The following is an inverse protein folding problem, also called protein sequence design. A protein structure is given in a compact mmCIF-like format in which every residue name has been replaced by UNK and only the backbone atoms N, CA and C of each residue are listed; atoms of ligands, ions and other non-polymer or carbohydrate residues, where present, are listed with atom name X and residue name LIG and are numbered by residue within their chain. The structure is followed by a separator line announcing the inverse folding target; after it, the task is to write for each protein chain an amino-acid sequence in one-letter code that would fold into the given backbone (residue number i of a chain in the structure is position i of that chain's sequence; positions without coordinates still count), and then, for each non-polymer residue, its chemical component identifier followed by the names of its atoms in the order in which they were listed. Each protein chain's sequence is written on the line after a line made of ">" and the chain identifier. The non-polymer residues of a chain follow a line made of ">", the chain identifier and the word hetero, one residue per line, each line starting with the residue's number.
data_IF_508514401215
#
_entry.id   IF_508514401215
#
_cell.length_a   1.000
_cell.length_b   1.000
_cell.length_c   1.000
_cell.angle_alpha   90.00
_cell.angle_beta   90.00
_cell.angle_gamma   90.00
#
_symmetry.space_group_name_H-M   'P 1'
#
loop_
_entity.id
_entity.type
_entity.pdbx_description
1 polymer ?
#
# COMPACT_ATOMS: atom_id res chain seq x y z
N UNK A 1 -15.03 -20.91 8.12
CA UNK A 1 -15.80 -19.64 8.70
C UNK A 1 -15.53 -18.42 7.91
N UNK A 2 -16.02 -17.55 8.13
CA UNK A 2 -15.80 -16.43 6.80
C UNK A 2 -14.83 -15.71 7.82
N UNK A 3 -13.67 -15.24 7.58
CA UNK A 3 -12.49 -14.16 8.22
C UNK A 3 -13.81 -13.35 8.97
N UNK A 4 -13.10 -12.74 10.03
CA UNK A 4 -13.09 -11.23 10.39
C UNK A 4 -13.28 -10.38 9.62
N UNK A 5 -13.83 -9.78 9.81
CA UNK A 5 -13.59 -8.17 8.86
C UNK A 5 -12.66 -7.28 9.62
N UNK A 6 -11.23 -6.81 8.89
CA UNK A 6 -10.68 -6.28 9.62
C UNK A 6 -10.81 -4.63 8.84
N UNK A 7 -10.42 -3.88 9.42
CA UNK A 7 -10.11 -2.42 9.00
C UNK A 7 -9.07 -2.06 9.14
N UNK A 8 -8.61 -1.46 7.83
CA UNK A 8 -7.27 -0.65 7.57
C UNK A 8 -7.00 0.92 7.87
N UNK A 9 -6.24 1.17 7.82
CA UNK A 9 -5.85 2.72 7.95
C UNK A 9 -5.93 3.10 6.71
N UNK A 10 -5.86 4.64 6.94
CA UNK A 10 -6.00 5.11 5.31
C UNK A 10 -4.50 6.03 5.28
N UNK A 11 -4.95 6.72 4.14
CA UNK A 11 -3.67 7.70 3.49
C UNK A 11 -2.54 8.51 4.36
N UNK A 12 -1.69 8.15 4.82
CA UNK A 12 -0.49 8.63 5.53
C UNK A 12 -0.33 10.41 5.25
N UNK A 13 0.33 10.18 3.55
CA UNK A 13 0.28 11.49 2.93
C UNK A 13 -0.28 12.68 3.34
N UNK A 14 -1.64 12.20 2.73
CA UNK A 14 -2.88 13.39 3.19
C UNK A 14 -3.02 13.96 4.94
N UNK A 15 -3.04 13.08 5.59
CA UNK A 15 -3.24 13.19 7.02
C UNK A 15 -2.08 14.45 7.57
N UNK A 16 -0.77 13.97 6.62
CA UNK A 16 0.34 14.57 6.96
C UNK A 16 0.30 15.89 6.64
N UNK A 17 -0.31 15.92 5.18
CA UNK A 17 -0.52 17.33 4.63
C UNK A 17 -1.58 18.06 5.05
N UNK A 18 -2.70 17.72 5.62
CA UNK A 18 -3.59 18.61 6.26
C UNK A 18 -3.24 18.43 7.82
N UNK A 19 -2.35 18.50 8.42
CA UNK A 19 -1.46 18.78 9.64
C UNK A 19 -0.48 19.79 9.52
N UNK A 20 -0.56 20.24 8.33
CA UNK A 20 0.65 20.89 7.85
C UNK A 20 2.47 19.74 8.14
N UNK A 21 2.38 19.00 8.70
CA UNK A 21 3.92 18.57 8.39
C UNK A 21 4.35 18.74 6.73
N UNK A 22 5.64 18.90 6.40
CA UNK A 22 6.47 18.80 5.60
C UNK A 22 5.77 17.63 4.43
N UNK A 23 5.69 18.09 3.46
CA UNK A 23 5.13 17.18 1.83
C UNK A 23 5.38 17.74 0.29
N UNK A 24 6.35 17.23 -0.17
CA UNK A 24 6.55 17.81 -1.06
C UNK A 24 6.62 16.59 -2.28
N UNK A 25 6.70 16.83 -3.39
CA UNK A 25 7.05 15.50 -4.41
C UNK A 25 8.17 15.75 -5.02
N UNK A 26 9.39 14.70 -4.48
CA UNK A 26 8.66 13.50 -4.95
C UNK A 26 8.98 13.04 -3.63
N UNK A 27 9.32 13.28 -2.32
CA UNK A 27 9.58 12.31 -0.98
C UNK A 27 8.49 12.02 -0.47
N UNK A 28 7.06 12.92 -1.09
CA UNK A 28 5.95 12.67 -0.23
C UNK A 28 6.06 12.66 1.36
N UNK A 29 5.54 11.47 1.81
CA UNK A 29 5.54 11.64 3.50
C UNK A 29 6.55 10.59 3.93
N UNK A 30 7.76 10.59 2.91
CA UNK A 30 9.14 10.35 3.51
C UNK A 30 9.58 11.88 4.08
N UNK A 31 9.62 12.85 3.49
CA UNK A 31 9.69 13.63 3.92
C UNK A 31 9.53 14.36 5.40
N UNK A 32 8.11 14.27 5.73
CA UNK A 32 7.16 13.85 7.15
C UNK A 32 8.59 13.01 8.39
N UNK A 33 8.36 11.99 7.36
CA UNK A 33 9.38 10.85 8.32
C UNK A 33 10.71 11.45 8.65
N UNK A 34 11.29 12.21 7.60
CA UNK A 34 12.79 12.41 7.89
C UNK A 34 12.62 14.03 8.98
N UNK A 35 11.89 15.02 9.03
CA UNK A 35 11.92 16.07 8.72
C UNK A 35 11.09 16.54 10.34
N UNK A 36 10.05 15.77 10.72
CA UNK A 36 8.99 15.96 11.31
C UNK A 36 8.29 14.63 11.82
N UNK A 37 9.50 13.16 12.62
CA UNK A 37 8.83 11.94 12.64
C UNK A 37 7.44 11.63 13.78
N UNK A 38 7.57 13.06 14.77
CA UNK A 38 6.35 13.53 15.46
C UNK A 38 5.33 13.49 14.78
N UNK A 39 5.11 13.90 13.58
CA UNK A 39 3.54 14.02 13.25
C UNK A 39 3.15 12.51 12.58
N UNK A 40 4.50 11.76 11.46
CA UNK A 40 4.09 10.42 11.54
C UNK A 40 3.51 9.55 12.81
N UNK A 41 3.76 9.81 13.83
CA UNK A 41 3.39 8.77 14.91
C UNK A 41 1.73 9.68 15.44
N UNK A 42 1.44 10.98 15.35
CA UNK A 42 0.82 11.71 15.34
C UNK A 42 -0.63 10.90 14.47
N UNK A 43 -0.24 10.69 13.39
CA UNK A 43 -1.12 9.75 12.46
C UNK A 43 -1.59 8.80 12.41
N UNK A 44 -0.16 7.77 13.34
CA UNK A 44 -1.08 6.18 13.60
C UNK A 44 -1.56 6.23 14.68
N UNK A 45 -1.63 6.95 15.45
CA UNK A 45 -2.72 7.22 16.80
C UNK A 45 -4.00 7.78 16.33
N UNK A 46 -4.01 8.31 15.64
CA UNK A 46 -5.05 9.05 14.56
C UNK A 46 -5.95 7.55 14.07
N UNK A 47 -5.86 7.36 12.96
CA UNK A 47 -6.15 6.09 12.53
C UNK A 47 -6.49 4.73 13.47
N UNK A 48 -5.48 4.70 14.47
CA UNK A 48 -6.17 3.62 15.63
C UNK A 48 -7.25 4.37 16.42
N UNK A 49 -7.45 5.71 17.06
CA UNK A 49 -8.56 6.35 17.53
C UNK A 49 -9.83 5.86 16.48
N UNK A 50 -9.28 6.29 15.59
CA UNK A 50 -10.66 6.28 14.80
C UNK A 50 -11.22 4.77 14.25
N UNK A 51 -10.30 3.23 14.51
CA UNK A 51 -10.57 2.37 14.91
C UNK A 51 -10.14 1.22 13.47
N UNK A 52 -8.95 1.82 13.57
CA UNK A 52 -8.06 0.72 12.60
C UNK A 52 -7.56 -0.30 13.29
N UNK A 53 -7.27 -1.19 12.79
CA UNK A 53 -6.91 -2.71 13.48
C UNK A 53 -5.91 -3.24 12.89
N UNK A 54 -5.62 -2.28 11.58
CA UNK A 54 -4.04 -2.59 11.01
C UNK A 54 -3.70 -1.01 10.45
N UNK A 55 -2.59 -1.18 11.05
CA UNK A 55 -2.22 0.43 10.89
C UNK A 55 -0.46 0.16 9.38
N UNK A 56 -0.44 0.86 8.38
CA UNK A 56 0.54 0.45 7.58
C UNK A 56 2.10 1.45 8.36
N UNK A 57 3.10 0.81 8.09
CA UNK A 57 3.90 1.63 8.06
C UNK A 57 4.07 2.90 6.97
N UNK A 58 4.95 4.24 7.35
CA UNK A 58 5.33 5.23 6.44
C UNK A 58 6.35 4.95 5.83
N UNK A 59 6.69 3.81 5.13
CA UNK A 59 7.79 3.62 3.79
C UNK A 59 7.22 3.70 2.48
N UNK A 60 6.28 3.57 2.29
CA UNK A 60 6.32 3.75 0.84
C UNK A 60 7.14 4.68 -0.06
N UNK A 61 7.36 5.65 0.30
CA UNK A 61 8.16 6.63 -0.24
C UNK A 61 9.80 6.55 -0.12
N UNK A 62 9.99 5.06 0.42
CA UNK A 62 11.29 4.98 1.07
C UNK A 62 12.52 4.27 0.31
N UNK A 63 12.24 4.44 -1.13
CA UNK A 63 12.61 3.91 -2.59
C UNK A 63 13.50 5.00 -3.04
N UNK A 64 14.62 4.44 -4.23
CA UNK A 64 15.34 5.54 -4.60
C UNK A 64 14.36 6.39 -5.73
N UNK A 65 13.09 6.03 -6.62
CA UNK A 65 12.67 6.52 -7.18
C UNK A 65 12.36 7.78 -6.43
N UNK A 66 11.86 8.11 -5.54
CA UNK A 66 11.01 9.05 -4.65
C UNK A 66 12.29 9.92 -3.64
N UNK A 67 13.30 9.12 -2.97
CA UNK A 67 13.87 10.25 -2.05
C UNK A 67 15.22 10.08 -2.73
N UNK A 68 15.81 9.29 -3.86
CA UNK A 68 16.45 9.43 -4.63
C UNK A 68 17.72 8.20 -3.98
N UNK A 69 18.51 8.03 -4.80
CA UNK A 69 19.90 6.76 -4.80
C UNK A 69 20.93 7.06 -3.88
N UNK A 70 21.47 8.07 -3.38
CA UNK A 70 22.11 8.76 -2.68
C UNK A 70 21.18 8.77 -0.88
N UNK A 71 20.19 9.31 -0.89
CA UNK A 71 19.45 9.27 0.21
C UNK A 71 19.02 7.81 0.76
N UNK A 72 18.89 6.97 -0.22
CA UNK A 72 18.53 5.23 0.08
C UNK A 72 19.47 4.63 0.45
N UNK A 73 20.92 5.13 -0.24
CA UNK A 73 21.26 4.00 -0.44
C UNK A 73 21.97 4.32 1.32
N UNK A 74 22.31 5.57 1.54
CA UNK A 74 22.93 6.24 3.07
C UNK A 74 21.82 5.89 4.19
N UNK A 75 20.71 5.94 3.79
CA UNK A 75 19.45 6.42 5.32
C UNK A 75 18.09 5.15 4.96
N UNK A 76 17.79 4.08 3.63
CA UNK A 76 17.11 3.70 3.60
C UNK A 76 16.45 2.79 4.65
N UNK A 77 17.49 2.00 4.71
CA UNK A 77 17.35 0.85 5.89
C UNK A 77 17.04 1.99 7.44
N UNK A 78 17.28 2.92 7.31
CA UNK A 78 17.57 3.69 9.28
C UNK A 78 16.18 4.42 9.19
N UNK A 79 15.37 4.83 7.64
CA UNK A 79 14.36 5.38 7.76
C UNK A 79 13.37 4.21 7.84
N UNK A 80 13.57 3.36 7.41
CA UNK A 80 12.51 1.79 7.12
C UNK A 80 12.41 1.54 8.63
N UNK A 81 13.61 1.48 9.61
CA UNK A 81 13.23 1.29 10.94
C UNK A 81 12.50 2.57 11.63
N UNK A 82 12.93 3.49 10.96
CA UNK A 82 12.29 4.70 12.15
C UNK A 82 10.67 4.70 11.52
N UNK A 83 10.26 4.40 10.49
CA UNK A 83 9.02 4.21 10.15
C UNK A 83 7.89 2.87 10.68
N UNK A 84 8.75 2.16 11.32
CA UNK A 84 8.47 0.99 11.92
C UNK A 84 8.65 1.15 13.60
N UNK A 85 9.13 1.90 13.69
CA UNK A 85 9.64 1.99 15.52
C UNK A 85 8.37 3.07 15.65
N UNK A 86 7.74 4.80 14.67
CA UNK A 86 6.87 4.94 15.39
C UNK A 86 5.39 4.37 15.05
N UNK A 87 5.37 3.52 14.11
CA UNK A 87 3.92 3.04 14.28
C UNK A 87 3.81 2.08 15.20
N UNK A 88 4.94 1.11 15.66
CA UNK A 88 4.87 0.10 16.89
C UNK A 88 4.66 1.30 18.17
N UNK A 89 5.16 2.56 18.31
CA UNK A 89 5.01 3.47 19.11
C UNK A 89 3.23 3.86 19.41
N UNK A 90 3.41 4.34 18.55
CA UNK A 90 1.48 4.38 18.66
C UNK A 90 0.25 3.33 19.19
N UNK A 91 0.54 1.92 18.67
CA UNK A 91 0.33 0.87 18.84
C UNK A 91 0.75 0.97 20.63
N UNK A 92 1.75 1.07 20.97
CA UNK A 92 1.93 0.88 22.22
C UNK A 92 1.50 1.82 23.41
N UNK A 93 1.40 3.23 22.65
CA UNK A 93 0.62 4.23 23.55
C UNK A 93 -1.17 3.98 23.65
N UNK A 94 -1.30 2.86 22.65
CA UNK A 94 -2.70 2.47 22.35
C UNK A 94 -3.33 1.26 23.75
N UNK A 95 -4.34 1.40 24.11
CA UNK A 95 -5.16 0.45 24.80
C UNK A 95 -5.66 -0.62 24.05
N UNK A 96 -5.81 -0.24 22.49
CA UNK A 96 -6.34 -1.12 21.31
C UNK A 96 -5.48 -2.36 20.95
N UNK A 97 -6.31 -3.55 20.91
CA UNK A 97 -5.46 -4.57 19.65
C UNK A 97 -5.05 -4.28 18.39
N UNK A 98 -4.37 -3.74 17.83
CA UNK A 98 -3.95 -2.83 16.61
C UNK A 98 -2.20 -3.83 15.99
N UNK A 99 -2.21 -4.30 14.49
CA UNK A 99 -1.21 -4.43 14.41
C UNK A 99 -0.59 -3.47 13.15
N UNK A 100 0.69 -4.10 13.41
CA UNK A 100 1.03 -3.43 12.30
C UNK A 100 2.05 -3.77 10.99
N UNK A 101 0.87 -3.40 9.76
CA UNK A 101 1.73 -3.85 8.57
C UNK A 101 2.83 -3.08 8.04
N UNK A 102 4.19 -3.98 7.52
CA UNK A 102 5.80 -3.29 6.97
C UNK A 102 4.85 -3.16 5.40
N UNK A 103 4.69 -1.74 4.97
CA UNK A 103 4.47 -1.51 3.51
C UNK A 103 6.03 -1.94 2.94
N UNK A 104 5.42 -2.39 1.70
CA UNK A 104 6.38 -2.82 0.69
C UNK A 104 6.04 -2.43 -0.74
N UNK A 105 6.39 -1.20 -0.49
CA UNK A 105 5.52 -0.40 -2.53
C UNK A 105 6.22 -0.88 -3.29
N UNK A 106 5.90 -0.91 -4.93
CA UNK A 106 6.64 -0.63 -6.03
C UNK A 106 7.70 -0.15 -5.87
N UNK A 107 9.11 -1.54 -6.06
CA UNK A 107 10.35 -0.66 -5.72
C UNK A 107 11.00 0.02 -7.08
N UNK A 108 10.25 0.08 -8.39
CA UNK A 108 11.14 0.89 -9.38
C UNK A 108 9.87 1.93 -10.04
N UNK A 109 9.15 2.67 -9.18
CA UNK A 109 8.18 3.46 -9.41
C UNK A 109 6.68 2.99 -9.01
N UNK A 110 5.82 3.75 -8.78
CA UNK A 110 4.66 3.26 -8.79
C UNK A 110 3.37 3.51 -9.81
N UNK A 111 3.10 2.48 -10.46
CA UNK A 111 2.12 2.44 -11.71
C UNK A 111 2.86 2.34 -12.66
N UNK A 112 4.37 1.96 -12.43
CA UNK A 112 5.21 1.24 -13.84
C UNK A 112 5.85 -0.22 -13.81
N UNK A 113 4.64 -0.81 -14.00
CA UNK A 113 5.39 -2.20 -14.03
C UNK A 113 6.77 -2.22 -15.38
N UNK A 114 6.44 -1.13 -16.45
CA UNK A 114 7.08 -1.71 -17.34
C UNK A 114 9.15 -1.04 -16.75
N UNK A 115 8.70 -0.93 -15.85
CA UNK A 115 10.31 -0.44 -15.15
C UNK A 115 10.87 -1.12 -14.01
N UNK A 116 10.69 -2.60 -13.86
CA UNK A 116 10.48 -3.23 -13.00
C UNK A 116 11.40 -4.02 -13.53
N UNK A 117 12.56 -4.38 -12.51
CA UNK A 117 13.83 -5.07 -12.67
C UNK A 117 14.26 -6.11 -11.71
N UNK A 118 13.88 -8.09 -11.65
CA UNK A 118 13.80 -8.15 -10.64
C UNK A 118 15.18 -8.22 -10.67
N UNK A 119 16.61 -8.43 -11.37
CA UNK A 119 17.59 -8.53 -10.48
C UNK A 119 17.78 -7.51 -9.55
N UNK A 120 17.41 -6.25 -9.93
CA UNK A 120 17.58 -5.17 -8.68
C UNK A 120 17.06 -4.64 -7.69
N UNK A 121 15.41 -5.51 -7.67
CA UNK A 121 14.78 -5.78 -6.72
C UNK A 121 15.32 -6.56 -5.55
N UNK A 122 16.04 -7.28 -4.75
CA UNK A 122 17.08 -7.09 -3.43
C UNK A 122 17.72 -6.18 -3.37
N UNK A 123 18.36 -5.10 -3.85
CA UNK A 123 18.76 -3.96 -3.68
C UNK A 123 18.02 -3.02 -2.97
N UNK A 124 16.60 -2.86 -3.15
CA UNK A 124 16.02 -2.06 -2.94
C UNK A 124 14.94 -3.00 -1.81
N UNK A 125 14.78 -4.02 -1.89
CA UNK A 125 13.51 -4.31 -0.95
C UNK A 125 14.50 -4.55 0.16
N UNK A 126 15.54 -5.52 0.25
CA UNK A 126 16.16 -5.56 1.65
C UNK A 126 16.66 -4.60 2.52
N UNK A 127 16.80 -3.41 2.18
CA UNK A 127 16.61 -2.33 3.48
C UNK A 127 15.31 -2.16 3.51
N UNK A 128 14.21 -2.03 3.20
CA UNK A 128 13.27 -1.71 3.45
C UNK A 128 12.45 -2.87 4.34
N UNK A 129 12.81 -4.54 4.38
CA UNK A 129 12.18 -5.75 5.19
C UNK A 129 13.44 -5.48 5.98
N UNK A 130 14.70 -5.62 6.16
CA UNK A 130 15.34 -5.39 7.28
C UNK A 130 15.19 -4.46 8.16
N UNK A 131 14.60 -3.40 8.02
CA UNK A 131 15.00 -2.32 8.71
C UNK A 131 13.31 -2.32 9.32
N UNK A 132 12.19 -2.83 8.81
CA UNK A 132 10.84 -3.34 9.38
C UNK A 132 10.91 -4.15 10.14
N UNK A 133 11.23 -5.54 9.29
CA UNK A 133 11.12 -6.62 10.59
C UNK A 133 10.97 -6.40 12.09
N UNK A 134 11.54 -5.54 12.72
CA UNK A 134 11.69 -6.01 14.35
C UNK A 134 10.17 -5.59 14.45
N UNK A 135 9.60 -5.01 13.81
CA UNK A 135 8.26 -3.97 14.35
C UNK A 135 6.85 -4.25 13.52
N UNK A 136 6.68 -4.90 12.95
CA UNK A 136 5.72 -5.64 11.94
C UNK A 136 5.45 -6.74 12.06
N UNK A 137 4.33 -6.97 12.38
CA UNK A 137 3.06 -8.48 12.43
C UNK A 137 2.59 -9.18 11.13
N UNK A 138 2.79 -8.03 10.72
CA UNK A 138 2.90 -8.85 8.77
C UNK A 138 3.58 -8.12 7.55
N UNK A 139 3.72 -8.45 6.41
CA UNK A 139 4.13 -7.94 5.06
C UNK A 139 2.80 -7.57 3.82
N UNK A 140 3.15 -6.31 3.93
CA UNK A 140 1.58 -5.66 2.79
C UNK A 140 2.85 -4.87 1.67
N UNK A 141 2.45 -5.93 0.42
CA UNK A 141 3.43 -5.71 -0.83
C UNK A 141 1.99 -4.75 -1.24
N UNK A 142 2.22 -3.19 -1.43
CA UNK A 142 1.09 -2.66 -1.74
C UNK A 142 1.29 -1.80 -2.30
N UNK A 143 0.18 -1.60 -3.78
CA UNK A 143 0.02 -0.94 -4.93
C UNK A 143 0.94 -1.64 -6.04
N UNK A 144 0.92 -2.95 -6.16
CA UNK A 144 1.87 -3.63 -6.89
C UNK A 144 1.02 -3.61 -8.21
N UNK A 145 2.38 -3.50 -9.33
CA UNK A 145 1.36 -3.36 -10.86
C UNK A 145 1.61 -4.32 -11.46
N UNK A 146 2.40 -5.56 -11.35
CA UNK A 146 1.96 -6.97 -11.78
C UNK A 146 2.32 -7.51 -10.63
N UNK A 147 2.06 -8.84 -10.87
CA UNK A 147 1.90 -10.39 -10.11
C UNK A 147 3.79 -10.66 -10.07
N UNK A 148 4.68 -10.34 -10.89
CA UNK A 148 6.20 -10.51 -10.94
C UNK A 148 6.76 -9.59 -9.37
N UNK A 149 6.55 -8.42 -9.52
CA UNK A 149 7.01 -7.72 -8.14
C UNK A 149 6.66 -8.41 -7.09
N UNK A 150 4.83 -8.70 -6.90
CA UNK A 150 4.36 -9.73 -5.70
C UNK A 150 5.46 -10.62 -5.40
N UNK A 151 5.90 -11.77 -6.63
CA UNK A 151 6.77 -12.94 -6.29
C UNK A 151 8.10 -12.36 -5.57
N UNK A 152 8.52 -11.30 -6.63
CA UNK A 152 9.77 -11.08 -5.96
C UNK A 152 9.96 -10.51 -4.68
N UNK A 153 9.16 -9.88 -4.32
CA UNK A 153 9.12 -9.16 -2.39
C UNK A 153 8.37 -10.31 -1.64
N UNK A 154 7.54 -11.23 -1.90
CA UNK A 154 7.64 -12.86 -1.44
C UNK A 154 8.76 -13.29 -0.90
N UNK A 155 9.76 -13.20 -2.23
CA UNK A 155 10.61 -14.37 -2.50
C UNK A 155 11.75 -13.65 -1.70
N UNK A 156 11.75 -12.09 -1.67
CA UNK A 156 12.41 -11.47 0.06
C UNK A 156 12.52 -11.70 0.92
N UNK A 157 10.81 -11.48 1.10
CA UNK A 157 10.50 -11.43 2.30
C UNK A 157 10.29 -12.81 3.30
N UNK A 158 11.40 -12.67 4.78
CA UNK A 158 10.90 -13.75 5.85
C UNK A 158 9.76 -14.40 6.01
N UNK A 159 9.61 -15.56 5.57
CA UNK A 159 7.97 -15.99 5.83
C UNK A 159 7.69 -16.43 7.18
N UNK A 160 7.95 -15.49 8.21
CA UNK A 160 8.17 -15.86 9.27
C UNK A 160 6.47 -15.16 10.14
N UNK A 161 5.89 -14.41 9.39
CA UNK A 161 4.61 -13.98 9.66
C UNK A 161 3.91 -13.76 8.18
N UNK A 162 2.80 -12.95 8.60
CA UNK A 162 1.63 -13.53 7.31
C UNK A 162 2.38 -12.55 6.07
N UNK A 163 1.71 -12.69 4.95
CA UNK A 163 2.24 -11.93 3.75
C UNK A 163 1.36 -11.22 3.10
N UNK A 164 0.83 -10.05 2.57
CA UNK A 164 -0.55 -9.71 2.01
C UNK A 164 -0.34 -8.93 0.67
N UNK A 165 -0.61 -9.52 -0.55
CA UNK A 165 -0.45 -8.89 -1.71
C UNK A 165 -1.74 -8.11 -1.97
N UNK A 166 -1.36 -6.89 -2.31
CA UNK A 166 -2.20 -5.95 -2.96
C UNK A 166 -1.58 -5.12 -4.30
N UNK A 167 -2.75 -5.39 -5.01
CA UNK A 167 -2.72 -5.19 -6.38
C UNK A 167 -3.16 -3.48 -6.67
N UNK A 168 -2.50 -2.55 -7.78
CA UNK A 168 -3.42 -1.38 -8.26
C UNK A 168 -3.69 -2.08 -10.25
N UNK A 169 -4.61 -1.02 -10.34
CA UNK A 169 -5.92 -1.87 -11.24
C UNK A 169 -5.27 -0.46 -12.28
N UNK A 170 -5.78 -0.75 -13.64
CA UNK A 170 -5.31 0.25 -14.51
C UNK A 170 -6.96 1.04 -14.72
N UNK A 171 -7.29 2.15 -14.08
CA UNK A 171 -8.01 2.76 -14.12
C UNK A 171 -8.17 4.19 -15.18
N UNK A 172 -6.86 3.85 -15.43
CA UNK A 172 -7.19 4.98 -16.74
C UNK A 172 -7.07 4.58 -18.25
N UNK A 173 -7.31 3.08 -18.26
CA UNK A 173 -7.50 2.79 -20.02
C UNK A 173 -8.12 1.02 -19.41
N UNK A 174 -10.29 1.90 -18.49
CA UNK A 174 -10.62 0.44 -17.64
C UNK A 174 -11.32 -0.67 -18.59
N UNK A 175 -10.23 -1.76 -18.26
CA UNK A 175 -11.62 -3.12 -18.84
C UNK A 175 -12.28 -3.52 -18.13
N UNK A 176 -13.49 -4.59 -19.29
CA UNK A 176 -14.53 -5.34 -18.40
C UNK A 176 -14.08 -6.80 -19.08
N UNK A 177 -13.49 -7.79 -18.17
CA UNK A 177 -13.18 -7.42 -16.40
C UNK A 177 -11.77 -6.50 -16.18
N UNK A 178 -11.87 -6.58 -14.62
CA UNK A 178 -10.77 -5.14 -14.26
C UNK A 178 -9.51 -6.51 -15.04
N UNK A 179 -8.17 -5.18 -15.19
CA UNK A 179 -6.96 -5.95 -15.13
C UNK A 179 -5.93 -4.92 -14.06
N UNK A 180 -4.48 -5.48 -13.89
CA UNK A 180 -3.59 -4.62 -13.48
C UNK A 180 -2.96 -4.00 -13.79
N UNK A 181 -2.34 -2.76 -13.51
CA UNK A 181 -1.76 -2.15 -14.76
C UNK A 181 -0.50 -2.80 -15.44
N UNK A 182 -0.39 -3.53 -15.54
CA UNK A 182 0.53 -4.91 -16.31
C UNK A 182 -0.27 -5.36 -17.31
N UNK A 183 -1.36 -5.17 -17.31
CA UNK A 183 -2.80 -5.91 -18.55
C UNK A 183 -2.60 -7.38 -17.64
N UNK A 184 -2.38 -7.90 -16.67
CA UNK A 184 -2.62 -8.99 -15.72
C UNK A 184 -4.29 -9.20 -15.88
N UNK A 185 -4.93 -10.37 -16.05
CA UNK A 185 -6.19 -10.35 -15.63
C UNK A 185 -6.11 -10.57 -13.82
N UNK A 186 -7.51 -10.17 -13.28
CA UNK A 186 -7.83 -10.60 -11.74
C UNK A 186 -7.38 -12.54 -11.61
N UNK A 187 -8.00 -12.41 -12.14
CA UNK A 187 -7.65 -14.55 -11.94
C UNK A 187 -6.05 -14.71 -11.98
N UNK A 188 -5.92 -14.09 -12.82
CA UNK A 188 -3.64 -14.59 -12.53
C UNK A 188 -3.48 -14.21 -11.36
N UNK A 189 -3.81 -12.80 -11.03
CA UNK A 189 -3.81 -12.28 -10.09
C UNK A 189 -3.73 -13.30 -8.88
N UNK A 190 -4.80 -13.91 -9.01
CA UNK A 190 -5.54 -14.46 -7.31
C UNK A 190 -4.96 -15.94 -7.54
N UNK A 191 -4.83 -16.23 -8.80
CA UNK A 191 -3.77 -17.53 -8.72
C UNK A 191 -2.23 -17.81 -8.62
N UNK A 192 -1.92 -16.19 -8.58
CA UNK A 192 -0.42 -15.67 -8.18
C UNK A 192 -0.26 -15.96 -6.56
N UNK A 193 -0.87 -15.39 -5.99
CA UNK A 193 -1.74 -15.10 -4.50
C UNK A 193 -2.09 -16.41 -3.81
N UNK A 194 -2.65 -17.20 -4.54
CA UNK A 194 -2.70 -18.79 -3.65
C UNK A 194 -1.43 -19.74 -3.93
N UNK A 195 -0.94 -19.78 -5.38
CA UNK A 195 0.28 -20.38 -5.60
C UNK A 195 1.63 -20.16 -4.78
N UNK A 196 1.88 -18.61 -4.28
CA UNK A 196 2.59 -18.29 -3.33
C UNK A 196 2.63 -18.33 -1.90
N UNK A 197 1.10 -19.28 -1.51
CA UNK A 197 0.53 -19.54 -0.51
C UNK A 197 0.31 -18.00 0.63
N UNK A 198 0.66 -16.93 0.08
CA UNK A 198 0.04 -15.75 0.95
C UNK A 198 -1.31 -16.10 1.53
N UNK A 199 -1.79 -14.52 2.70
CA UNK A 199 -2.96 -15.25 3.24
C UNK A 199 -3.78 -13.84 3.10
N UNK A 200 -3.33 -13.37 2.13
CA UNK A 200 -4.71 -12.09 1.54
C UNK A 200 -4.32 -11.22 0.41
N UNK A 201 -5.18 -11.46 -0.52
CA UNK A 201 -5.44 -10.95 -1.40
C UNK A 201 -6.21 -9.66 -1.75
N UNK A 202 -5.60 -8.25 -1.39
CA UNK A 202 -6.08 -7.14 -2.03
C UNK A 202 -6.49 -5.84 -3.19
N UNK A 203 -6.92 -4.88 -2.96
CA UNK A 203 -6.74 -3.76 -3.88
C UNK A 203 -6.67 -2.57 -3.45
N UNK A 204 -5.81 -1.75 -4.46
CA UNK A 204 -5.24 -0.64 -3.67
C UNK A 204 -5.08 0.65 -4.59
N UNK A 205 -4.90 2.12 -4.60
CA UNK A 205 -4.33 2.52 -4.79
C UNK A 205 -4.97 2.77 -6.57
N UNK A 206 -6.55 2.73 -6.97
CA UNK A 206 -7.13 3.07 -8.18
C UNK A 206 -8.61 3.44 -7.65
N UNK A 207 -9.67 3.69 -8.57
CA UNK A 207 -11.14 4.12 -8.00
C UNK A 207 -11.82 3.56 -7.34
N UNK A 208 -12.82 3.39 -6.49
CA UNK A 208 -13.64 2.58 -6.31
C UNK A 208 -14.84 2.16 -7.06
N UNK A 209 -15.07 1.96 -8.21
CA UNK A 209 -16.02 1.24 -9.04
C UNK A 209 -15.58 0.15 -9.77
N UNK A 210 -13.83 0.45 -10.32
CA UNK A 210 -13.22 -0.66 -10.86
C UNK A 210 -12.66 -1.62 -9.77
N UNK A 211 -12.41 -1.00 -8.59
CA UNK A 211 -12.29 -1.93 -7.37
C UNK A 211 -13.18 -3.02 -7.09
N UNK A 212 -14.65 -2.44 -7.10
CA UNK A 212 -15.89 -3.07 -6.85
C UNK A 212 -16.15 -4.32 -8.06
N UNK A 213 -15.09 -4.31 -8.53
CA UNK A 213 -15.67 -4.92 -9.74
C UNK A 213 -14.67 -6.13 -9.87
N UNK A 214 -13.63 -5.60 -9.68
CA UNK A 214 -12.18 -6.31 -8.99
C UNK A 214 -12.61 -7.29 -8.04
N UNK A 215 -13.02 -7.03 -6.85
CA UNK A 215 -13.40 -7.74 -5.68
C UNK A 215 -14.08 -8.98 -6.62
N UNK A 216 -15.55 -8.43 -7.35
CA UNK A 216 -16.26 -9.84 -7.54
C UNK A 216 -15.51 -10.50 -8.21
N UNK A 217 -14.80 -10.12 -9.41
CA UNK A 217 -13.81 -10.84 -10.00
C UNK A 217 -13.10 -11.96 -9.34
N UNK A 218 -12.41 -11.42 -8.37
CA UNK A 218 -10.98 -12.24 -7.47
C UNK A 218 -12.36 -13.40 -6.68
N UNK A 219 -13.21 -12.87 -6.31
CA UNK A 219 -14.40 -13.38 -5.40
C UNK A 219 -14.69 -14.68 -6.13
N UNK A 220 -15.39 -14.53 -7.63
CA UNK A 220 -15.46 -15.54 -8.36
C UNK A 220 -14.50 -16.51 -8.68
N UNK A 221 -13.13 -16.02 -8.77
CA UNK A 221 -11.66 -16.90 -8.90
C UNK A 221 -11.06 -17.84 -7.98
N UNK A 222 -11.52 -16.98 -6.72
CA UNK A 222 -11.32 -17.78 -5.47
C UNK A 222 -11.95 -18.78 -5.09
N UNK A 223 -13.63 -18.54 -5.39
CA UNK A 223 -14.48 -19.54 -5.45
C UNK A 223 -14.29 -20.79 -6.55
N UNK A 224 -14.08 -20.56 -7.32
CA UNK A 224 -13.47 -21.22 -8.82
C UNK A 224 -12.25 -22.55 -8.11
N UNK A 225 -11.39 -21.78 -7.22
CA UNK A 225 -10.24 -22.33 -7.27
C UNK A 225 -10.51 -23.09 -5.75
N UNK A 226 -11.24 -23.28 -4.74
CA UNK A 226 -12.11 -23.72 -3.63
C UNK A 226 -11.34 -22.98 -2.69
N UNK A 227 -10.54 -21.67 -2.55
CA UNK A 227 -9.62 -20.79 -1.94
C UNK A 227 -10.47 -20.33 -0.53
N UNK A 228 -10.28 -20.22 0.43
CA UNK A 228 -10.83 -19.21 1.39
C UNK A 228 -9.41 -18.20 1.74
N UNK A 229 -8.80 -17.73 1.18
CA UNK A 229 -8.02 -16.61 0.96
C UNK A 229 -8.88 -15.67 1.44
N UNK A 230 -8.12 -14.62 1.99
CA UNK A 230 -8.67 -13.05 2.60
C UNK A 230 -8.85 -12.75 1.81
N UNK A 231 -9.74 -11.14 1.06
CA UNK A 231 -10.09 -11.08 0.15
C UNK A 231 -10.30 -9.64 1.28
N UNK A 232 -9.73 -8.54 0.35
CA UNK A 232 -9.66 -7.12 0.58
C UNK A 232 -9.31 -5.99 -0.20
N UNK A 233 -9.47 -4.47 0.67
CA UNK A 233 -9.58 -3.64 -0.62
C UNK A 233 -9.50 -2.26 -0.11
N UNK A 234 -8.82 -1.32 -0.20
CA UNK A 234 -8.65 0.26 -0.05
C UNK A 234 -8.50 1.00 -0.77
N UNK A 235 -9.67 1.75 -1.36
CA UNK A 235 -9.94 2.56 -2.65
C UNK A 235 -9.12 4.02 -2.64
N UNK A 236 -8.61 5.02 -3.64
CA UNK A 236 -8.89 6.03 -3.89
C UNK A 236 -9.81 6.96 -3.65
N UNK A 237 -10.15 8.15 -2.34
CA UNK A 237 -11.47 9.02 -2.60
C UNK A 237 -11.07 10.33 -3.40
N UNK A 238 -10.33 10.04 -4.34
CA UNK A 238 -9.90 11.29 -5.46
C UNK A 238 -9.93 11.06 -6.75
N UNK A 239 -9.88 12.03 -7.15
CA UNK A 239 -9.60 12.07 -8.83
C UNK A 239 -8.39 11.54 -9.11
N UNK A 240 -8.12 10.43 -10.14
CA UNK A 240 -6.98 10.42 -10.63
C UNK A 240 -6.40 11.27 -11.33
N UNK A 241 -5.02 11.43 -11.41
CA UNK A 241 -4.39 11.29 -12.47
C UNK A 241 -4.28 11.03 -13.85
N UNK A 242 -4.97 12.32 -14.63
CA UNK A 242 -4.28 11.86 -16.15
C UNK A 242 -2.85 11.70 -16.23
N UNK A 243 -2.27 10.33 -16.86
CA UNK A 243 -0.99 9.99 -16.91
C UNK A 243 0.42 10.96 -16.92
N UNK A 244 1.05 11.66 -16.20
CA UNK A 244 2.49 11.65 -16.21
C UNK A 244 2.96 12.31 -14.75
N UNK A 245 3.27 11.10 -13.85
CA UNK A 245 4.06 11.34 -12.89
C UNK A 245 5.09 12.12 -12.51
N UNK A 246 6.05 11.98 -13.96
CA UNK A 246 7.35 12.57 -14.26
C UNK A 246 7.44 13.94 -14.40
N UNK A 247 6.00 14.61 -15.12
CA UNK A 247 5.43 16.07 -15.83
C UNK A 247 4.94 17.30 -14.46
N UNK A 248 4.51 16.39 -13.58
CA UNK A 248 4.09 16.91 -12.35
C UNK A 248 4.99 18.01 -12.30
N UNK A 249 4.62 19.65 -12.14
CA UNK A 249 5.68 20.52 -11.40
C UNK A 249 5.88 20.10 -9.52
N UNK A 250 6.63 20.41 -8.91
CA UNK A 250 7.00 19.92 -7.63
C UNK A 250 6.15 20.97 -6.72
N UNK A 251 5.21 21.47 -7.17
CA UNK A 251 4.48 22.25 -6.39
C UNK A 251 2.59 22.07 -6.51
N UNK A 252 2.20 20.94 -6.82
CA UNK A 252 0.81 20.66 -6.84
C UNK A 252 0.33 19.40 -5.99
N UNK A 253 -0.04 20.15 -4.96
CA UNK A 253 -0.51 19.17 -4.05
C UNK A 253 -1.05 18.13 -4.17
N UNK A 254 -1.63 17.43 -3.24
CA UNK A 254 -2.79 16.32 -3.48
C UNK A 254 -4.05 16.58 -3.75
N UNK A 255 -4.02 15.69 -5.62
CA UNK A 255 -5.93 16.06 -5.56
C UNK A 255 -6.65 15.83 -4.66
N UNK A 256 -7.87 16.92 -5.04
CA UNK A 256 -9.25 17.00 -4.04
C UNK A 256 -9.89 16.15 -4.08
N UNK A 257 -10.18 15.78 -2.96
CA UNK A 257 -11.12 14.78 -2.59
C UNK A 257 -12.21 14.57 -3.23
N UNK A 258 -12.97 13.51 -3.60
CA UNK A 258 -14.08 13.69 -4.55
C UNK A 258 -14.77 13.95 -3.81
N UNK A 259 -16.29 15.25 -3.90
CA UNK A 259 -17.35 15.96 -3.08
C UNK A 259 -18.38 14.82 -3.29
N UNK A 260 -18.68 13.81 -3.76
CA UNK A 260 -19.30 12.18 -4.03
C UNK A 260 -18.82 11.03 -3.46
N UNK A 261 -17.78 11.53 -2.94
CA UNK A 261 -16.97 10.41 -2.06
C UNK A 261 -16.97 10.52 -0.52
N UNK A 262 -18.37 11.01 -0.11
CA UNK A 262 -18.34 12.00 1.46
C UNK A 262 -18.30 10.21 2.50
N UNK A 263 -17.76 10.38 3.61
CA UNK A 263 -17.51 9.09 4.67
C UNK A 263 -18.87 8.11 4.24
N UNK A 264 -20.30 8.80 4.36
CA UNK A 264 -21.54 8.17 4.11
C UNK A 264 -21.74 7.41 2.72
N UNK A 265 -21.49 7.93 2.17
CA UNK A 265 -21.24 7.22 0.30
C UNK A 265 -20.12 6.31 0.31
N UNK A 266 -18.80 6.27 1.48
CA UNK A 266 -17.73 5.38 1.24
C UNK A 266 -18.38 4.60 2.20
N UNK A 267 -19.28 4.52 2.86
CA UNK A 267 -19.83 3.09 3.91
C UNK A 267 -20.47 2.28 3.13
N UNK A 268 -21.78 3.50 1.81
CA UNK A 268 -22.85 2.60 0.86
C UNK A 268 -21.69 1.68 0.19
N UNK A 269 -20.85 2.10 -0.29
CA UNK A 269 -19.64 1.50 -1.16
C UNK A 269 -18.82 0.05 -0.75
N UNK A 270 -18.80 0.24 0.89
CA UNK A 270 -17.96 -0.60 1.72
C UNK A 270 -18.85 -1.71 1.75
N UNK A 271 -20.52 -1.62 1.81
CA UNK A 271 -21.76 -2.70 1.85
C UNK A 271 -21.97 -3.54 0.53
N UNK A 272 -21.36 -3.47 -0.25
CA UNK A 272 -21.58 -3.94 -1.82
C UNK A 272 -21.04 -5.01 -1.84
#
# INVERSE_FOLDING_TARGET
>A
MPHPLLILDGGMGRELLRRGAPFVQPQWSALALMQQPSAVADVHRAYIEAGADIITTNSYALVPFHIGEDDFRTQGNKLARLAGELAQQAVGDSSKKVRVAASLPPLFGSYRPDLFDAAQAPVIARPLIDGQAPYADLWLAETQSSTAEVRALHALAPHDRPFWASFTLDDEHPAKPPRLRSGESIANAVATVIDLGADALLFNCSHPEIMADAITVARAALDAAGSTLRLGVYANAFCAHDADEAALPANDGLDDIRTDLSPAAYLTLAQT
#
